data_IF_188085991674
#
_entry.id   IF_188085991674
#
_cell.length_a   1.000
_cell.length_b   1.000
_cell.length_c   1.000
_cell.angle_alpha   90.00
_cell.angle_beta   90.00
_cell.angle_gamma   90.00
#
_symmetry.space_group_name_H-M   'P 1'
#
loop_
_entity.id
_entity.type
_entity.pdbx_description
1 polymer ?
#
# COMPACT_ATOMS: atom_id res chain seq x y z
N UNK A 1 -15.12 -0.25 -2.92
CA UNK A 1 -14.01 0.08 -2.00
C UNK A 1 -13.39 1.33 -2.48
N UNK A 2 -13.31 2.19 -1.22
CA UNK A 2 -12.43 3.79 -1.39
C UNK A 2 -10.81 3.27 -0.73
N UNK A 3 -10.01 3.35 -1.21
CA UNK A 3 -8.40 3.19 -0.68
C UNK A 3 -8.06 4.23 -1.05
N UNK A 4 -8.62 5.24 -1.45
CA UNK A 4 -7.67 6.90 -1.32
C UNK A 4 -7.89 7.22 -0.01
N UNK A 5 -8.62 6.60 0.90
CA UNK A 5 -8.29 6.77 2.18
C UNK A 5 -7.18 6.42 3.22
N UNK A 6 -6.44 5.43 2.47
CA UNK A 6 -5.26 4.72 3.24
C UNK A 6 -4.16 5.26 3.38
N UNK A 7 -3.27 4.99 4.89
CA UNK A 7 -2.34 5.94 5.58
C UNK A 7 -1.63 4.54 5.49
N UNK A 8 -0.18 5.15 6.08
CA UNK A 8 0.86 4.23 6.66
C UNK A 8 0.50 3.87 8.01
N UNK A 9 0.87 2.16 8.23
CA UNK A 9 0.27 1.65 9.34
C UNK A 9 -1.17 1.03 9.23
N UNK A 10 -1.99 1.90 8.54
CA UNK A 10 -3.65 1.22 8.10
C UNK A 10 -3.47 -0.66 8.14
N UNK A 11 -4.22 -1.25 8.54
CA UNK A 11 -4.40 -2.59 8.52
C UNK A 11 -5.12 -2.77 7.44
N UNK A 12 -4.83 -3.26 6.79
CA UNK A 12 -6.15 -4.05 5.25
C UNK A 12 -6.25 -5.73 5.28
N UNK A 13 -7.41 -5.87 4.93
CA UNK A 13 -8.26 -7.19 4.48
C UNK A 13 -7.37 -7.27 3.17
N UNK A 14 -6.47 -8.67 3.20
CA UNK A 14 -6.66 -9.30 1.34
C UNK A 14 -7.00 -10.23 1.65
N UNK A 15 -8.67 -10.29 0.43
CA UNK A 15 -8.85 -11.65 0.29
C UNK A 15 -8.54 -12.01 -1.28
N UNK A 16 -7.76 -13.30 -1.62
CA UNK A 16 -7.80 -13.88 -2.54
C UNK A 16 -8.10 -15.28 -2.91
N UNK A 17 -8.69 -16.04 -3.81
CA UNK A 17 -9.42 -17.01 -4.11
C UNK A 17 -7.93 -18.16 -4.07
N UNK A 18 -6.79 -18.22 -4.14
CA UNK A 18 -5.43 -18.77 -4.04
C UNK A 18 -4.70 -19.02 -2.85
N UNK A 19 -4.82 -17.78 -1.75
CA UNK A 19 -3.80 -17.79 -0.51
C UNK A 19 -5.09 -17.52 0.68
N UNK A 20 -6.39 -17.87 0.38
CA UNK A 20 -7.57 -16.83 1.75
C UNK A 20 -7.27 -15.61 1.94
N UNK A 21 -7.51 -15.31 3.22
CA UNK A 21 -7.59 -14.01 3.80
C UNK A 21 -6.56 -13.48 4.31
N UNK A 22 -6.31 -12.65 4.35
CA UNK A 22 -4.78 -12.36 5.35
C UNK A 22 -4.77 -10.77 5.62
N UNK A 23 -4.63 -10.48 6.54
CA UNK A 23 -4.48 -9.00 7.12
C UNK A 23 -2.93 -8.90 6.77
N UNK A 24 -2.85 -7.52 6.91
CA UNK A 24 -1.62 -6.69 6.24
C UNK A 24 -1.52 -5.56 6.81
N UNK A 25 -0.16 -4.99 6.98
CA UNK A 25 -0.28 -3.61 7.47
C UNK A 25 0.13 -2.70 6.14
N UNK A 26 -0.53 -1.36 5.85
CA UNK A 26 0.37 -0.26 4.72
C UNK A 26 1.36 -0.03 5.27
N UNK A 27 2.78 -0.37 4.70
CA UNK A 27 4.35 0.05 4.71
C UNK A 27 4.18 1.22 3.93
N UNK A 28 3.87 1.70 2.60
CA UNK A 28 4.11 2.02 1.71
C UNK A 28 2.71 2.48 0.95
N UNK A 29 2.39 3.76 0.22
CA UNK A 29 1.62 3.92 -0.72
C UNK A 29 2.41 4.75 -1.95
N UNK A 30 2.08 3.87 -3.09
CA UNK A 30 3.17 4.80 -4.35
C UNK A 30 1.76 5.20 -5.52
N UNK A 31 2.36 6.06 -6.34
CA UNK A 31 2.12 7.09 -7.14
C UNK A 31 2.08 6.59 -8.26
N UNK A 32 1.64 6.07 -9.51
CA UNK A 32 1.74 5.64 -11.08
C UNK A 32 2.28 7.29 -11.80
N UNK A 33 3.28 7.61 -11.72
CA UNK A 33 2.90 9.26 -12.38
C UNK A 33 3.70 9.14 -13.87
N UNK A 34 2.83 10.11 -14.18
CA UNK A 34 3.60 10.26 -16.20
C UNK A 34 3.38 11.60 -16.32
N UNK A 35 4.88 12.03 -16.63
CA UNK A 35 5.97 12.77 -17.03
C UNK A 35 4.84 13.58 -18.39
N UNK A 36 4.60 14.62 -17.89
CA UNK A 36 4.48 15.16 -19.25
C UNK A 36 5.18 16.19 -20.41
N UNK A 37 6.63 16.34 -19.45
CA UNK A 37 7.61 17.43 -20.01
C UNK A 37 8.65 16.54 -20.49
N UNK A 38 8.54 15.17 -20.91
CA UNK A 38 9.43 14.40 -21.63
C UNK A 38 8.69 13.87 -23.10
N UNK A 39 9.82 14.45 -24.10
CA UNK A 39 9.47 14.04 -25.30
C UNK A 39 9.26 12.33 -25.61
N UNK A 40 9.40 11.59 -24.25
CA UNK A 40 8.97 10.05 -25.07
C UNK A 40 8.11 9.74 -23.75
N UNK A 41 6.80 8.65 -23.57
CA UNK A 41 6.58 8.10 -22.62
C UNK A 41 7.07 7.54 -21.51
N UNK A 42 7.49 8.83 -20.40
CA UNK A 42 8.02 8.30 -18.86
C UNK A 42 6.79 8.55 -17.99
N UNK A 43 7.16 6.93 -17.75
CA UNK A 43 6.42 6.76 -16.31
C UNK A 43 6.83 6.33 -15.37
N UNK A 44 7.05 6.04 -13.87
CA UNK A 44 7.26 5.52 -12.50
C UNK A 44 6.26 5.50 -11.49
N UNK A 45 6.66 4.69 -10.50
CA UNK A 45 6.34 4.20 -9.31
C UNK A 45 7.11 4.72 -7.74
N UNK A 46 6.47 5.74 -7.84
CA UNK A 46 6.96 6.86 -6.69
C UNK A 46 6.00 6.33 -5.63
N UNK A 47 6.62 6.12 -4.41
CA UNK A 47 6.40 5.79 -3.19
C UNK A 47 6.45 7.92 -2.68
N UNK A 48 5.08 7.57 -2.30
CA UNK A 48 4.23 9.49 -1.79
C UNK A 48 4.63 9.97 -0.91
N UNK A 49 5.55 8.90 0.10
CA UNK A 49 5.88 9.00 1.62
C UNK A 49 7.38 9.75 1.47
N UNK A 50 8.18 8.87 0.70
CA UNK A 50 9.87 9.14 0.61
C UNK A 50 10.10 9.73 -0.70
N UNK A 51 9.06 10.23 -1.84
CA UNK A 51 9.53 10.47 -3.19
C UNK A 51 10.45 9.63 -3.71
N UNK A 52 10.92 8.21 -3.43
CA UNK A 52 11.67 7.51 -3.82
C UNK A 52 11.27 6.88 -5.00
N UNK A 53 11.87 6.53 -6.28
CA UNK A 53 11.45 5.36 -7.38
C UNK A 53 11.41 4.39 -6.68
N UNK A 54 10.31 3.10 -7.21
CA UNK A 54 10.44 1.55 -6.58
C UNK A 54 10.65 1.06 -8.21
N UNK A 55 11.79 -0.11 -7.74
CA UNK A 55 11.97 -0.74 -9.04
C UNK A 55 10.67 -1.68 -8.76
N UNK A 56 10.20 -1.95 -10.13
CA UNK A 56 9.07 -2.99 -10.56
C UNK A 56 8.52 -4.11 -10.22
N UNK A 57 7.69 -4.22 -9.25
CA UNK A 57 7.23 -5.63 -8.75
C UNK A 57 6.44 -6.65 -9.38
N UNK A 58 7.49 -8.09 -9.13
CA UNK A 58 6.26 -9.21 -9.94
C UNK A 58 5.32 -9.29 -10.91
N UNK A 59 5.87 -9.42 -12.36
CA UNK A 59 4.91 -9.74 -13.07
C UNK A 59 4.48 -11.39 -12.80
N UNK A 60 3.43 -11.93 -13.18
CA UNK A 60 2.89 -13.31 -12.70
C UNK A 60 1.98 -13.22 -11.42
N UNK A 61 1.52 -12.32 -11.22
CA UNK A 61 0.02 -12.49 -10.48
C UNK A 61 -1.19 -12.95 -11.31
N UNK A 62 -2.12 -13.74 -10.76
CA UNK A 62 -2.81 -14.43 -11.79
C UNK A 62 -4.25 -13.85 -11.64
N UNK A 63 -4.66 -12.69 -10.94
CA UNK A 63 -5.36 -11.43 -11.50
C UNK A 63 -5.24 -10.94 -9.59
N UNK A 64 -5.76 -9.21 -10.05
CA UNK A 64 -5.84 -8.37 -8.80
C UNK A 64 -6.53 -9.23 -7.24
N UNK A 65 -5.80 -9.40 -6.10
CA UNK A 65 -6.46 -9.67 -5.10
C UNK A 65 -7.69 -7.92 -4.37
N UNK A 66 -8.79 -9.20 -3.91
CA UNK A 66 -9.95 -7.83 -3.18
C UNK A 66 -9.15 -7.40 -1.82
N UNK A 67 -8.83 -6.02 -1.83
CA UNK A 67 -7.85 -4.92 -0.80
C UNK A 67 -8.93 -4.47 -0.22
N UNK A 68 -9.73 -3.87 0.97
CA UNK A 68 -9.85 -2.79 1.72
C UNK A 68 -8.82 -2.86 2.86
N UNK A 69 -9.39 -1.57 4.01
CA UNK A 69 -9.03 -1.08 4.95
C UNK A 69 -9.81 -1.93 6.25
N UNK A 70 -9.04 -3.05 6.56
CA UNK A 70 -9.61 -3.64 8.56
C UNK A 70 -10.71 -2.81 8.47
N UNK A 71 -11.70 -3.01 9.34
CA UNK A 71 -12.26 -2.54 10.34
C UNK A 71 -11.82 -3.13 11.52
N UNK A 72 -12.37 -2.15 12.78
CA UNK A 72 -11.78 -2.37 14.00
C UNK A 72 -12.10 -3.84 14.03
N UNK A 73 -13.24 -4.46 14.10
CA UNK A 73 -13.37 -5.67 14.49
C UNK A 73 -12.52 -6.65 14.02
N UNK A 74 -11.99 -6.62 13.15
CA UNK A 74 -11.59 -7.00 12.28
C UNK A 74 -10.21 -7.49 12.68
N UNK A 75 -9.46 -6.01 13.14
CA UNK A 75 -8.23 -5.75 13.62
C UNK A 75 -8.26 -6.54 14.94
N UNK A 76 -9.46 -6.89 15.62
CA UNK A 76 -9.43 -7.16 17.20
C UNK A 76 -9.47 -8.81 16.87
N UNK A 77 -10.17 -9.53 15.49
CA UNK A 77 -10.34 -11.11 15.22
C UNK A 77 -8.85 -11.55 15.28
N UNK A 78 -8.15 -10.82 14.46
CA UNK A 78 -6.36 -11.28 14.61
C UNK A 78 -5.55 -10.65 15.47
N UNK A 79 -6.01 -10.21 16.76
CA UNK A 79 -5.20 -9.71 18.05
C UNK A 79 -4.70 -8.60 17.44
N UNK A 80 -4.81 -7.56 16.65
CA UNK A 80 -3.36 -6.32 16.35
C UNK A 80 -4.07 -5.24 16.79
N UNK A 81 -5.18 -5.02 17.90
CA UNK A 81 -5.83 -3.88 18.10
C UNK A 81 -4.99 -3.20 18.87
N UNK A 82 -4.27 -3.59 19.97
CA UNK A 82 -3.28 -2.48 20.43
C UNK A 82 -1.82 -3.25 20.03
N UNK A 83 -1.61 -3.51 18.87
CA UNK A 83 -0.41 -3.48 17.94
C UNK A 83 0.50 -2.11 17.95
N UNK A 84 1.89 -1.70 17.78
CA UNK A 84 2.24 -0.34 17.32
C UNK A 84 2.21 -0.54 16.09
N UNK A 85 1.67 0.48 15.62
CA UNK A 85 2.09 0.45 14.03
C UNK A 85 2.70 1.22 13.30
N UNK A 86 3.49 0.72 12.12
CA UNK A 86 4.44 1.43 11.40
C UNK A 86 4.24 2.81 11.32
N UNK A 87 5.11 3.66 11.53
CA UNK A 87 4.90 4.97 10.94
C UNK A 87 5.72 4.78 9.98
N UNK A 88 5.33 6.00 9.03
CA UNK A 88 6.49 6.56 8.40
C UNK A 88 8.08 7.65 8.75
N UNK A 89 9.22 7.35 8.70
CA UNK A 89 10.01 7.79 9.00
C UNK A 89 9.59 9.56 8.16
N UNK A 90 9.50 10.23 9.49
CA UNK A 90 9.89 11.69 8.92
C UNK A 90 10.95 12.36 8.37
N UNK A 91 10.95 12.18 7.19
CA UNK A 91 11.71 12.29 6.46
C UNK A 91 12.33 14.02 6.98
N UNK A 92 13.84 14.46 7.36
CA UNK A 92 13.77 16.13 8.07
C UNK A 92 13.69 16.75 7.16
N UNK A 93 12.96 17.74 7.74
CA UNK A 93 13.12 19.27 7.00
C UNK A 93 14.33 19.46 7.02
N UNK A 94 14.85 19.57 5.46
CA UNK A 94 15.31 20.80 4.62
C UNK A 94 14.31 22.25 4.02
#
# INVERSE_FOLDING_TARGET
MDLYHLRVGDYVIRDSDLDGRWIGEVMHIRARVHYRNADFPARDWIDIATATPYPHCLMNWPGPPSIHKASEDEIAQYGLAGRPRITTPRFFNE
#
